data_IF_706902337594
#
_entry.id   IF_706902337594
#
_cell.length_a   1.000
_cell.length_b   1.000
_cell.length_c   1.000
_cell.angle_alpha   90.00
_cell.angle_beta   90.00
_cell.angle_gamma   90.00
#
_symmetry.space_group_name_H-M   'P 1'
#
loop_
_entity.id
_entity.type
_entity.pdbx_description
1 polymer ?
#
# COMPACT_ATOMS: atom_id res chain seq x y z
N UNK A 1 -43.55 -35.46 21.03
CA UNK A 1 -42.60 -36.20 20.92
C UNK A 1 -41.25 -35.25 20.51
N UNK A 2 -39.99 -35.94 20.44
CA UNK A 2 -38.70 -35.54 20.58
C UNK A 2 -38.00 -36.93 19.98
N UNK A 3 -38.13 -36.40 18.19
CA UNK A 3 -37.52 -37.57 17.78
C UNK A 3 -36.53 -38.19 17.62
N UNK A 4 -35.57 -37.62 17.84
CA UNK A 4 -34.07 -37.72 17.30
C UNK A 4 -33.13 -37.44 18.99
N UNK A 5 -33.96 -37.01 19.82
CA UNK A 5 -33.56 -37.26 21.07
C UNK A 5 -32.62 -35.78 22.13
N UNK A 6 -32.48 -35.47 20.95
CA UNK A 6 -31.26 -33.35 21.38
C UNK A 6 -32.27 -32.73 22.30
N UNK A 7 -33.47 -32.97 23.02
CA UNK A 7 -34.27 -32.20 23.61
C UNK A 7 -35.08 -31.47 23.03
N UNK A 8 -35.01 -30.92 21.98
CA UNK A 8 -36.01 -30.18 21.39
C UNK A 8 -37.54 -30.82 20.95
N UNK A 9 -38.41 -30.39 21.56
CA UNK A 9 -39.72 -31.36 20.57
C UNK A 9 -40.11 -31.40 19.23
N UNK A 10 -39.98 -31.54 18.84
CA UNK A 10 -40.55 -32.16 16.77
C UNK A 10 -41.04 -30.87 17.04
N UNK A 11 -42.21 -30.31 17.50
CA UNK A 11 -43.10 -29.00 17.11
C UNK A 11 -42.19 -27.32 17.02
N UNK A 12 -41.08 -27.56 18.07
CA UNK A 12 -40.58 -26.28 18.05
C UNK A 12 -38.92 -26.47 17.25
N UNK A 13 -38.32 -27.67 16.89
CA UNK A 13 -37.35 -28.12 16.76
C UNK A 13 -37.88 -28.17 14.53
N UNK A 14 -36.48 -27.47 14.66
CA UNK A 14 -36.02 -26.84 12.85
C UNK A 14 -35.65 -28.23 12.16
N UNK A 15 -35.00 -29.23 13.23
CA UNK A 15 -34.33 -30.32 12.46
C UNK A 15 -34.84 -31.53 12.78
N UNK A 16 -36.04 -32.19 12.79
CA UNK A 16 -36.40 -33.21 13.96
C UNK A 16 -36.29 -34.56 14.07
N UNK A 17 -35.54 -34.82 12.78
CA UNK A 17 -34.99 -35.96 12.69
C UNK A 17 -33.40 -36.19 12.46
N UNK A 18 -32.71 -34.92 12.94
CA UNK A 18 -31.39 -34.68 12.81
C UNK A 18 -30.94 -34.21 14.36
N UNK A 19 -30.35 -34.78 15.46
CA UNK A 19 -29.56 -33.97 16.85
C UNK A 19 -28.74 -32.84 16.18
N UNK A 20 -29.58 -31.72 17.44
CA UNK A 20 -28.52 -30.39 16.78
C UNK A 20 -28.68 -29.86 18.44
N UNK A 21 -28.22 -28.62 18.35
CA UNK A 21 -28.48 -27.63 19.37
C UNK A 21 -29.57 -26.80 20.00
N UNK A 22 -29.94 -26.94 20.86
CA UNK A 22 -30.80 -26.13 21.47
C UNK A 22 -31.32 -24.93 21.16
N UNK A 23 -30.09 -23.76 20.90
CA UNK A 23 -29.96 -22.60 20.57
C UNK A 23 -29.68 -22.10 19.01
N UNK A 24 -30.23 -23.31 18.51
CA UNK A 24 -30.12 -23.49 16.74
C UNK A 24 -31.61 -24.30 16.59
N UNK A 25 -32.55 -24.06 17.32
CA UNK A 25 -33.95 -25.01 17.06
C UNK A 25 -33.66 -26.14 16.70
N UNK A 26 -32.69 -26.79 17.37
CA UNK A 26 -32.85 -28.67 17.05
C UNK A 26 -31.57 -29.24 16.23
N UNK A 27 -31.08 -27.38 15.68
CA UNK A 27 -30.06 -28.06 14.45
C UNK A 27 -28.85 -28.56 14.08
N UNK A 28 -28.16 -29.26 13.84
CA UNK A 28 -26.55 -29.37 13.89
C UNK A 28 -25.96 -28.37 13.56
N UNK A 29 -24.75 -27.89 14.47
CA UNK A 29 -23.54 -27.00 13.57
C UNK A 29 -22.21 -27.69 13.90
N UNK A 30 -21.78 -28.03 12.71
CA UNK A 30 -20.83 -28.93 12.64
C UNK A 30 -19.40 -28.34 13.04
N UNK A 31 -19.18 -26.78 12.71
CA UNK A 31 -17.98 -25.87 12.52
C UNK A 31 -18.28 -24.93 14.10
N UNK A 32 -19.15 -24.66 14.32
CA UNK A 32 -19.71 -24.13 15.81
C UNK A 32 -19.54 -23.16 15.81
N UNK A 33 -20.02 -22.56 14.73
CA UNK A 33 -19.86 -20.51 14.25
C UNK A 33 -20.97 -20.17 15.13
N UNK A 34 -22.19 -20.70 15.04
CA UNK A 34 -23.79 -20.35 15.32
C UNK A 34 -24.08 -20.10 14.21
N UNK A 35 -24.29 -20.18 12.69
CA UNK A 35 -24.93 -21.11 11.77
C UNK A 35 -25.29 -22.58 11.89
N UNK A 36 -26.65 -22.64 11.63
CA UNK A 36 -27.01 -24.03 11.62
C UNK A 36 -26.82 -24.99 10.34
N UNK A 37 -26.16 -26.25 9.93
CA UNK A 37 -25.51 -26.51 8.95
C UNK A 37 -26.59 -26.60 7.72
N UNK A 38 -27.94 -26.51 8.17
CA UNK A 38 -29.06 -25.87 6.78
C UNK A 38 -28.55 -25.01 6.38
N UNK A 39 -28.58 -23.65 6.71
CA UNK A 39 -28.67 -22.56 6.90
C UNK A 39 -26.89 -21.81 6.49
N UNK A 40 -26.27 -22.63 6.44
CA UNK A 40 -24.58 -22.38 6.21
C UNK A 40 -23.49 -22.74 5.10
N UNK A 41 -23.70 -21.90 4.52
CA UNK A 41 -23.03 -22.25 3.06
C UNK A 41 -21.31 -23.20 3.22
N UNK A 42 -20.81 -22.89 4.50
CA UNK A 42 -19.32 -23.65 4.39
C UNK A 42 -19.71 -24.35 5.66
N UNK A 43 -20.51 -25.40 6.21
CA UNK A 43 -21.13 -26.00 7.34
C UNK A 43 -19.65 -26.95 7.60
N UNK A 44 -18.27 -26.70 7.60
CA UNK A 44 -17.17 -27.14 8.06
C UNK A 44 -16.41 -26.34 8.49
N UNK A 45 -16.40 -24.95 7.86
CA UNK A 45 -15.24 -23.79 7.96
C UNK A 45 -16.52 -22.95 8.63
N UNK A 46 -16.09 -22.72 10.15
CA UNK A 46 -16.65 -21.70 10.60
C UNK A 46 -16.21 -20.58 10.13
N UNK A 47 -17.27 -19.45 10.17
CA UNK A 47 -17.69 -18.06 9.62
C UNK A 47 -18.45 -17.35 10.24
N UNK A 48 -18.61 -15.62 9.60
CA UNK A 48 -19.70 -15.00 10.40
C UNK A 48 -21.19 -15.17 9.36
N UNK A 49 -22.35 -15.43 10.46
CA UNK A 49 -23.59 -15.19 9.58
C UNK A 49 -23.80 -14.38 8.80
N UNK A 50 -23.29 -13.30 9.17
CA UNK A 50 -23.27 -12.25 7.41
C UNK A 50 -22.68 -12.80 6.19
N UNK A 51 -21.88 -13.84 6.22
CA UNK A 51 -21.25 -14.49 5.39
C UNK A 51 -22.13 -15.79 4.87
N UNK A 52 -23.34 -16.28 5.51
CA UNK A 52 -23.83 -17.32 5.47
C UNK A 52 -22.80 -18.27 6.53
N UNK A 53 -22.73 -17.95 7.03
CA UNK A 53 -21.43 -19.10 7.77
C UNK A 53 -20.35 -19.24 7.24
N UNK A 54 -20.26 -18.74 6.12
CA UNK A 54 -18.62 -18.91 5.76
C UNK A 54 -16.97 -17.84 6.22
N UNK A 55 -16.12 -18.12 5.83
CA UNK A 55 -15.32 -17.64 6.26
C UNK A 55 -15.24 -15.78 5.39
N UNK A 56 -14.53 -14.72 5.82
CA UNK A 56 -14.70 -13.95 4.36
C UNK A 56 -13.55 -14.32 3.88
N UNK A 57 -13.40 -13.98 2.48
CA UNK A 57 -12.19 -14.13 1.25
C UNK A 57 -10.89 -13.55 2.15
N UNK A 58 -9.78 -13.95 1.82
CA UNK A 58 -8.36 -13.27 2.13
C UNK A 58 -7.79 -13.91 1.22
N UNK A 59 -7.39 -12.53 -0.07
CA UNK A 59 -6.73 -13.60 -1.15
C UNK A 59 -5.19 -13.56 -1.27
N UNK A 60 -4.95 -12.70 -0.44
CA UNK A 60 -3.15 -12.31 -0.55
C UNK A 60 -2.77 -13.38 1.02
N UNK A 61 -3.72 -13.51 2.02
CA UNK A 61 -3.42 -14.56 3.63
C UNK A 61 -2.77 -13.65 4.54
N UNK A 62 -2.54 -12.83 4.54
CA UNK A 62 -2.51 -11.43 5.28
C UNK A 62 -3.07 -11.52 6.61
N UNK A 63 -4.25 -12.36 6.64
CA UNK A 63 -5.20 -11.92 7.97
C UNK A 63 -6.41 -11.09 7.80
N UNK A 64 -6.29 -10.29 6.73
CA UNK A 64 -7.27 -9.02 6.58
C UNK A 64 -8.17 -9.70 5.32
N UNK A 65 -9.88 -9.60 5.91
CA UNK A 65 -10.35 -10.03 4.81
C UNK A 65 -10.64 -9.13 2.91
N UNK A 66 -10.44 -9.46 2.17
CA UNK A 66 -10.79 -8.87 1.08
C UNK A 66 -11.82 -7.77 1.14
N UNK A 67 -12.26 -7.69 1.68
CA UNK A 67 -14.01 -6.49 2.67
C UNK A 67 -12.88 -5.48 3.05
N UNK A 68 -12.13 -5.34 3.55
CA UNK A 68 -11.74 -4.72 4.54
C UNK A 68 -10.08 -4.51 4.64
N UNK A 69 -9.52 -5.24 3.28
CA UNK A 69 -8.44 -4.69 2.86
C UNK A 69 -8.15 -3.84 1.96
N UNK A 70 -7.37 -2.66 1.88
CA UNK A 70 -6.95 -1.72 1.28
C UNK A 70 -6.05 -2.76 -0.17
N UNK A 71 -5.18 -3.30 0.01
CA UNK A 71 -4.35 -4.18 -0.65
C UNK A 71 -4.62 -5.31 -1.37
N UNK A 72 -5.68 -6.18 -1.57
CA UNK A 72 -5.96 -7.50 -1.05
C UNK A 72 -5.62 -8.56 -2.17
N UNK A 73 -4.08 -7.91 -2.60
CA UNK A 73 -3.70 -9.18 -3.46
C UNK A 73 -2.00 -8.74 -2.71
N UNK A 74 -2.12 -7.97 -1.91
CA UNK A 74 -0.28 -8.08 -1.85
C UNK A 74 -0.35 -7.92 0.16
N UNK A 75 0.23 -8.76 0.63
CA UNK A 75 0.39 -9.44 1.67
C UNK A 75 0.77 -8.15 2.58
N UNK A 76 -0.12 -7.65 3.40
CA UNK A 76 0.37 -6.47 4.60
C UNK A 76 0.35 -6.29 5.39
N UNK A 77 -0.12 -5.90 6.55
CA UNK A 77 -0.25 -5.87 8.18
C UNK A 77 -2.01 -5.53 8.43
N UNK A 78 -1.97 -6.05 9.73
CA UNK A 78 -3.53 -5.80 9.88
C UNK A 78 -3.28 -3.75 10.26
N UNK A 79 -2.40 -3.40 10.71
CA UNK A 79 -2.17 -2.24 11.43
C UNK A 79 -1.63 -0.91 10.05
N UNK A 80 -2.18 -1.44 9.02
CA UNK A 80 -2.04 -0.86 7.87
C UNK A 80 -3.22 -1.37 6.91
N UNK A 81 -4.53 -1.93 7.37
CA UNK A 81 -5.52 -2.14 6.50
C UNK A 81 -4.89 -3.33 5.34
N UNK A 82 -4.25 -4.68 5.89
CA UNK A 82 -4.02 -5.38 4.50
C UNK A 82 -2.98 -4.91 3.85
N UNK A 83 -2.39 -3.15 3.20
CA UNK A 83 -1.29 -2.84 3.14
C UNK A 83 0.57 -3.09 3.27
N UNK A 84 1.02 -3.70 2.61
CA UNK A 84 2.65 -3.14 3.02
C UNK A 84 3.12 -2.55 3.91
N UNK A 85 3.79 -2.48 4.23
CA UNK A 85 4.70 -1.59 5.12
C UNK A 85 6.07 -0.60 4.51
N UNK A 86 6.00 0.67 4.41
CA UNK A 86 7.43 0.85 3.46
C UNK A 86 8.75 0.90 4.95
N UNK A 87 9.39 0.07 4.39
CA UNK A 87 10.16 -0.71 5.39
C UNK A 87 11.65 0.43 4.90
N UNK A 88 12.67 0.24 6.05
CA UNK A 88 14.02 1.49 6.05
C UNK A 88 14.88 0.89 4.61
N UNK A 89 14.68 -0.41 4.77
CA UNK A 89 15.93 -0.95 2.81
C UNK A 89 15.08 -0.02 1.57
N UNK A 90 13.17 -0.18 1.56
CA UNK A 90 12.42 0.47 0.86
C UNK A 90 13.17 2.33 0.57
N UNK A 91 13.04 2.65 1.86
CA UNK A 91 13.10 4.29 1.84
C UNK A 91 14.52 4.72 1.26
N UNK A 92 15.64 3.55 1.55
CA UNK A 92 16.78 3.71 0.96
C UNK A 92 16.83 3.62 0.09
N UNK A 93 16.27 2.85 -0.69
CA UNK A 93 16.40 2.34 -2.38
C UNK A 93 15.99 3.45 -3.18
N UNK A 94 14.30 3.49 -2.18
CA UNK A 94 14.07 4.94 -3.19
C UNK A 94 14.93 6.10 -3.38
N UNK A 95 15.73 6.92 -2.06
CA UNK A 95 16.97 8.20 -2.46
C UNK A 95 18.24 7.03 -3.21
N UNK A 96 18.30 5.99 -3.03
CA UNK A 96 19.47 5.79 -4.05
C UNK A 96 19.67 5.80 -5.57
N UNK A 97 18.27 5.65 -5.54
CA UNK A 97 17.60 5.43 -7.34
C UNK A 97 17.71 6.56 -7.66
N UNK A 98 16.78 7.58 -6.67
CA UNK A 98 16.68 9.31 -7.11
C UNK A 98 17.65 10.10 -7.28
N UNK A 99 18.39 9.73 -6.87
CA UNK A 99 20.32 10.31 -6.82
C UNK A 99 20.42 9.76 -8.20
N UNK A 100 20.26 8.90 -8.66
CA UNK A 100 21.05 8.52 -9.89
C UNK A 100 20.02 8.95 -11.09
N UNK A 101 19.36 9.96 -11.00
CA UNK A 101 18.27 10.60 -11.98
C UNK A 101 19.13 12.04 -12.69
N UNK A 102 19.10 11.66 -14.00
CA UNK A 102 20.31 12.47 -14.68
C UNK A 102 19.06 13.60 -15.30
N UNK A 103 19.91 14.82 -15.46
CA UNK A 103 19.32 15.85 -15.96
C UNK A 103 19.50 16.47 -17.52
N UNK A 104 19.37 17.18 -18.39
CA UNK A 104 19.99 18.01 -19.05
C UNK A 104 20.71 19.15 -18.32
N UNK A 105 21.62 19.59 -18.84
CA UNK A 105 22.57 20.79 -18.10
C UNK A 105 21.85 22.23 -18.34
N UNK A 106 21.65 22.49 -16.71
CA UNK A 106 20.66 23.85 -16.87
C UNK A 106 19.22 23.51 -16.85
N UNK A 107 18.34 22.28 -17.13
CA UNK A 107 17.05 22.18 -17.49
C UNK A 107 16.72 21.28 -16.80
N UNK A 108 15.52 20.65 -16.65
CA UNK A 108 14.42 19.68 -15.72
C UNK A 108 14.45 18.98 -16.95
N UNK A 109 14.87 18.67 -17.92
CA UNK A 109 14.75 17.12 -18.96
C UNK A 109 15.26 16.36 -18.32
N UNK A 110 14.48 14.87 -18.06
CA UNK A 110 15.48 13.79 -18.08
C UNK A 110 16.56 13.08 -19.29
N UNK A 111 17.08 12.70 -18.63
CA UNK A 111 18.03 11.74 -19.90
C UNK A 111 17.57 10.19 -20.01
N UNK A 112 17.27 10.05 -21.32
CA UNK A 112 17.05 8.19 -21.40
C UNK A 112 17.76 7.78 -20.73
N UNK A 113 19.23 7.40 -20.36
CA UNK A 113 19.53 6.66 -19.01
C UNK A 113 19.03 6.77 -17.78
N UNK A 114 17.93 7.33 -17.93
CA UNK A 114 17.20 7.53 -16.11
C UNK A 114 15.76 6.47 -16.19
N UNK A 115 15.73 6.71 -17.65
CA UNK A 115 14.40 5.83 -17.77
C UNK A 115 14.14 4.51 -17.10
N UNK A 116 15.20 3.38 -17.21
CA UNK A 116 15.28 2.37 -16.53
C UNK A 116 15.16 2.53 -14.86
N UNK A 117 15.87 3.00 -14.17
CA UNK A 117 15.91 3.93 -12.66
C UNK A 117 14.36 4.47 -12.32
N UNK A 118 13.96 4.93 -13.10
CA UNK A 118 12.71 5.38 -12.88
C UNK A 118 11.54 4.66 -13.28
N UNK A 119 11.96 3.75 -14.08
CA UNK A 119 10.59 2.37 -14.05
C UNK A 119 10.82 1.50 -12.59
N UNK A 120 12.23 1.82 -12.14
CA UNK A 120 12.09 0.58 -10.75
C UNK A 120 11.59 1.42 -9.30
N UNK A 121 12.14 2.95 -9.84
CA UNK A 121 11.27 3.82 -8.48
C UNK A 121 9.38 3.58 -8.81
N UNK A 122 8.97 3.62 -10.17
CA UNK A 122 7.55 3.37 -10.39
C UNK A 122 6.91 2.06 -9.86
N UNK A 123 8.05 1.31 -10.18
CA UNK A 123 7.23 -0.03 -9.69
C UNK A 123 7.40 -0.42 -7.93
N UNK A 124 8.09 0.12 -7.25
CA UNK A 124 8.42 0.44 -5.63
C UNK A 124 6.83 1.25 -5.61
N UNK A 125 6.68 2.47 -6.11
CA UNK A 125 5.50 3.09 -5.66
C UNK A 125 4.10 2.72 -6.06
N UNK A 126 3.84 1.53 -6.96
CA UNK A 126 3.09 0.77 -7.45
C UNK A 126 3.01 -0.45 -5.84
N UNK A 127 3.77 -0.61 -5.54
CA UNK A 127 3.96 -1.98 -4.29
C UNK A 127 3.57 -1.49 -3.25
N UNK A 128 3.28 0.19 -3.04
CA UNK A 128 2.96 0.28 -1.77
C UNK A 128 1.20 1.28 -2.10
N UNK A 129 0.62 1.41 -2.22
CA UNK A 129 -0.60 1.98 -2.78
C UNK A 129 -1.09 3.09 -2.34
N UNK A 130 -1.23 2.83 -0.41
CA UNK A 130 -1.43 3.73 0.42
C UNK A 130 -0.53 4.45 0.56
N UNK A 131 0.64 4.82 0.30
CA UNK A 131 1.58 5.98 0.99
C UNK A 131 1.47 6.92 0.06
N UNK A 132 1.56 7.85 0.64
CA UNK A 132 2.12 9.33 -0.29
C UNK A 132 3.81 9.54 -0.56
N UNK A 133 3.96 10.19 -1.36
CA UNK A 133 5.49 10.29 -1.93
C UNK A 133 5.81 11.77 -2.22
N UNK A 134 6.74 11.93 -1.51
CA UNK A 134 7.00 13.44 -1.70
C UNK A 134 8.50 13.47 -2.47
N UNK A 135 8.71 14.00 -3.68
CA UNK A 135 9.64 14.18 -4.77
C UNK A 135 10.30 15.96 -4.18
N UNK A 136 11.84 15.46 -4.23
CA UNK A 136 12.43 16.51 -3.65
C UNK A 136 13.77 17.11 -4.63
N UNK A 137 13.56 18.04 -5.14
CA UNK A 137 14.71 18.65 -5.97
C UNK A 137 15.57 19.76 -5.45
N UNK A 138 17.06 19.28 -5.60
CA UNK A 138 18.06 19.89 -5.19
C UNK A 138 18.73 20.65 -6.40
N UNK A 139 19.59 21.39 -5.72
CA UNK A 139 20.72 22.04 -6.87
C UNK A 139 22.54 22.00 -6.12
N UNK A 140 23.49 22.75 -6.42
CA UNK A 140 24.20 22.81 -6.27
C UNK A 140 24.23 24.38 -5.69
N UNK A 141 25.22 24.81 -5.59
CA UNK A 141 25.14 26.66 -5.13
C UNK A 141 25.59 27.27 -6.15
N UNK A 142 25.66 27.18 -7.21
CA UNK A 142 26.18 27.83 -8.47
C UNK A 142 25.09 28.64 -9.26
N UNK A 143 24.83 30.24 -8.94
CA UNK A 143 23.47 30.53 -9.85
C UNK A 143 22.99 31.44 -8.61
N UNK A 144 21.39 32.04 -9.54
CA UNK A 144 20.88 32.80 -8.25
C UNK A 144 19.82 31.79 -7.79
N UNK A 145 20.47 32.19 -6.36
CA UNK A 145 18.48 31.04 -5.74
C UNK A 145 17.43 31.42 -6.31
N UNK A 146 16.91 32.54 -6.58
CA UNK A 146 15.31 32.04 -7.58
C UNK A 146 15.31 31.25 -9.02
N UNK A 147 17.08 31.28 -9.92
CA UNK A 147 16.91 30.43 -10.97
C UNK A 147 17.08 28.75 -10.12
N UNK A 148 17.76 28.73 -9.29
CA UNK A 148 17.89 27.06 -8.25
C UNK A 148 16.70 26.67 -8.01
N UNK A 149 16.07 27.80 -7.58
CA UNK A 149 14.91 27.17 -6.62
C UNK A 149 14.00 27.13 -7.87
N UNK A 150 13.80 27.89 -8.86
CA UNK A 150 12.60 27.51 -9.94
C UNK A 150 13.07 25.99 -10.80
N UNK A 151 14.79 26.05 -10.98
CA UNK A 151 14.82 24.48 -12.27
C UNK A 151 14.83 23.11 -10.60
N UNK A 152 15.12 23.12 -9.34
CA UNK A 152 14.78 22.43 -8.46
C UNK A 152 13.30 22.01 -8.78
N UNK A 153 12.45 23.07 -8.54
CA UNK A 153 10.98 22.75 -8.62
C UNK A 153 10.49 21.83 -10.01
N UNK A 154 10.98 22.72 -11.29
CA UNK A 154 10.67 22.24 -12.59
C UNK A 154 11.61 20.57 -12.88
N UNK A 155 12.67 20.32 -11.70
CA UNK A 155 12.76 18.63 -11.93
C UNK A 155 12.35 17.50 -11.06
N UNK A 156 12.16 18.04 -9.36
CA UNK A 156 10.48 17.50 -9.39
C UNK A 156 9.39 17.25 -10.02
N UNK A 157 9.05 17.86 -10.80
CA UNK A 157 7.54 17.74 -11.23
C UNK A 157 8.07 17.30 -12.87
N UNK A 158 9.00 17.21 -13.63
CA UNK A 158 9.41 16.39 -14.03
C UNK A 158 9.31 14.79 -13.90
N UNK A 159 10.17 14.69 -13.02
CA UNK A 159 10.30 13.30 -12.22
C UNK A 159 8.75 13.05 -11.78
N UNK A 160 7.76 14.03 -10.89
CA UNK A 160 6.49 13.24 -11.01
C UNK A 160 5.81 12.96 -12.31
N UNK A 161 5.75 14.27 -13.29
CA UNK A 161 5.16 13.56 -14.75
C UNK A 161 5.72 12.73 -14.77
N UNK A 162 6.38 12.03 -15.05
CA UNK A 162 6.94 11.00 -15.76
C UNK A 162 6.51 9.78 -14.88
N UNK A 163 6.41 9.40 -13.55
CA UNK A 163 5.72 8.69 -13.13
C UNK A 163 4.31 8.29 -13.11
N UNK A 164 3.81 9.64 -13.39
CA UNK A 164 2.36 9.43 -13.58
C UNK A 164 1.78 8.99 -14.89
N UNK A 165 2.76 9.14 -15.72
CA UNK A 165 3.05 8.68 -17.28
C UNK A 165 3.03 6.73 -17.42
N UNK A 166 3.73 6.99 -16.03
CA UNK A 166 3.85 5.16 -15.76
C UNK A 166 2.48 4.39 -14.92
N UNK A 167 1.83 5.49 -14.50
CA UNK A 167 0.37 4.91 -13.88
C UNK A 167 0.51 5.38 -12.42
N UNK A 168 1.46 5.50 -11.85
CA UNK A 168 1.05 6.20 -10.58
C UNK A 168 0.14 7.43 -10.42
N UNK A 169 -0.86 7.63 -9.24
CA UNK A 169 -2.03 8.27 -9.12
C UNK A 169 -1.19 9.51 -8.91
N UNK A 170 -1.53 10.90 -9.17
CA UNK A 170 -0.90 12.34 -9.04
C UNK A 170 -1.50 12.72 -7.48
N UNK A 171 -2.17 12.32 -6.91
CA UNK A 171 -3.05 12.30 -5.75
C UNK A 171 -1.86 11.52 -4.62
N UNK A 172 -1.28 10.91 -4.95
CA UNK A 172 -0.09 9.79 -3.92
C UNK A 172 1.29 10.65 -4.15
N UNK A 173 1.28 12.21 -4.94
CA UNK A 173 2.70 12.94 -5.31
C UNK A 173 2.34 13.80 -4.98
N UNK A 174 4.04 14.73 -4.50
CA UNK A 174 4.30 15.99 -4.25
C UNK A 174 5.19 16.37 -4.65
N UNK A 175 5.52 17.46 -5.52
CA UNK A 175 6.77 17.88 -5.98
C UNK A 175 7.50 19.09 -5.53
N UNK A 176 8.36 19.16 -4.86
CA UNK A 176 8.94 20.08 -4.53
C UNK A 176 10.41 20.66 -4.57
N UNK A 177 10.71 21.74 -5.04
CA UNK A 177 11.96 21.94 -4.80
C UNK A 177 12.54 23.21 -4.02
N UNK A 178 13.87 22.67 -3.53
CA UNK A 178 14.40 23.22 -2.20
C UNK A 178 16.17 24.09 -2.67
N UNK A 179 16.12 24.14 -4.09
CA UNK A 179 17.08 24.96 -4.72
C UNK A 179 18.18 24.40 -4.06
N UNK A 180 18.87 25.36 -3.69
CA UNK A 180 20.72 25.47 -2.75
C UNK A 180 20.34 25.31 -1.69
N UNK A 181 19.47 25.16 -1.14
CA UNK A 181 19.20 25.38 0.12
C UNK A 181 19.69 24.30 1.29
N UNK A 182 19.49 23.28 0.83
CA UNK A 182 19.74 21.97 1.94
C UNK A 182 20.98 20.92 1.21
N UNK A 183 22.17 21.40 1.00
CA UNK A 183 23.46 20.95 0.48
C UNK A 183 23.61 19.15 1.54
N UNK A 184 24.07 18.17 0.89
CA UNK A 184 24.47 17.11 1.70
C UNK A 184 26.13 16.92 1.26
N UNK A 185 27.05 17.92 0.87
CA UNK A 185 28.32 17.66 0.39
C UNK A 185 28.77 19.16 0.12
N UNK A 186 30.05 19.36 0.11
CA UNK A 186 30.81 20.43 -0.10
C UNK A 186 30.67 21.28 -1.58
N UNK A 187 30.16 22.02 -1.37
CA UNK A 187 29.99 22.53 -2.43
C UNK A 187 31.16 23.76 -3.13
N UNK A 188 32.30 23.68 -2.41
CA UNK A 188 33.29 24.30 -3.07
C UNK A 188 34.24 23.26 -3.88
N UNK A 189 33.93 21.79 -3.92
CA UNK A 189 34.75 20.91 -4.48
C UNK A 189 33.66 20.40 -6.23
N UNK A 190 33.94 20.13 -6.63
CA UNK A 190 33.25 19.18 -8.21
C UNK A 190 32.34 18.38 -7.57
N UNK A 191 32.81 17.82 -7.01
CA UNK A 191 32.15 16.51 -6.73
C UNK A 191 31.34 16.49 -5.81
N UNK A 192 31.26 17.46 -4.33
CA UNK A 192 30.39 17.66 -3.62
C UNK A 192 29.12 18.61 -4.31
N UNK A 193 29.13 19.49 -5.26
CA UNK A 193 28.41 19.62 -6.51
C UNK A 193 27.57 18.61 -7.16
N UNK A 194 28.15 17.84 -7.51
CA UNK A 194 27.90 16.84 -8.11
C UNK A 194 26.42 16.06 -7.05
N UNK A 195 27.13 15.84 -6.15
CA UNK A 195 26.19 15.44 -5.14
C UNK A 195 24.86 16.22 -4.48
N UNK A 196 25.34 17.28 -4.44
CA UNK A 196 24.05 18.15 -3.86
C UNK A 196 22.52 18.34 -5.47
N UNK A 197 23.40 18.31 -6.72
CA UNK A 197 22.28 18.34 -7.53
C UNK A 197 21.59 16.96 -7.79
N UNK A 198 20.64 16.57 -7.16
CA UNK A 198 20.21 15.46 -6.98
C UNK A 198 18.72 15.91 -7.06
N UNK A 199 17.61 14.59 -6.64
CA UNK A 199 16.46 14.59 -6.65
C UNK A 199 16.31 13.70 -5.23
N UNK A 200 15.65 13.90 -4.51
CA UNK A 200 14.80 12.44 -3.62
C UNK A 200 13.53 12.07 -3.19
N UNK A 201 13.01 11.05 -2.91
CA UNK A 201 11.77 10.37 -3.35
C UNK A 201 11.43 9.89 -1.67
N UNK A 202 11.03 10.51 -1.02
CA UNK A 202 10.37 10.08 0.67
C UNK A 202 8.66 9.23 0.29
N UNK A 203 8.60 8.29 0.98
CA UNK A 203 7.66 7.46 1.39
C UNK A 203 6.99 8.49 2.78
N UNK A 204 5.53 8.87 2.47
CA UNK A 204 5.46 9.35 4.23
C UNK A 204 3.73 8.79 4.24
N UNK A 205 4.08 8.13 5.58
CA UNK A 205 2.74 7.34 5.96
C UNK A 205 2.11 8.29 6.35
N UNK A 206 0.59 8.33 6.04
CA UNK A 206 -0.19 9.52 6.17
C UNK A 206 -0.15 9.28 7.83
N UNK A 207 -0.10 10.33 8.91
CA UNK A 207 -0.72 10.54 10.13
C UNK A 207 -1.66 10.13 10.34
N UNK A 208 -1.81 8.80 11.22
CA UNK A 208 -3.06 9.01 11.81
C UNK A 208 -3.62 9.65 12.81
#
# INVERSE_FOLDING_TARGET
PDSDGDTVIDKDDACPNTPGLVALAGCPDADGDGVADKDDDCPNEAGPAENNGCPWPDRDGDGVPDKDDLCPDLVGTVANNGCPEVTESVRKALLDYAKTILFDTGKSTIKPQSEEVLANIADILDDYPNVQFRIEGHTDSTGSAEINQRLSQERAQSVMNYLIEKGIPSERMSAVGYGKDRPIADNNTREGRRTNRRVEIHGETPNN
#
